data_IF_440540106821
#
_entry.id   IF_440540106821
#
_cell.length_a   1.000
_cell.length_b   1.000
_cell.length_c   1.000
_cell.angle_alpha   90.00
_cell.angle_beta   90.00
_cell.angle_gamma   90.00
#
_symmetry.space_group_name_H-M   'P 1'
#
loop_
_entity.id
_entity.type
_entity.pdbx_description
1 polymer ?
#
# COMPACT_ATOMS: atom_id res chain seq x y z
N UNK A 1 5.43 -12.26 -10.35
CA UNK A 1 5.25 -11.57 -8.83
C UNK A 1 5.67 -12.65 -7.50
N UNK A 2 4.38 -13.71 -7.99
CA UNK A 2 4.36 -14.90 -7.07
C UNK A 2 5.51 -15.54 -6.65
N UNK A 3 6.79 -16.23 -7.60
CA UNK A 3 8.18 -16.59 -7.46
C UNK A 3 8.73 -15.69 -6.09
N UNK A 4 8.53 -14.19 -6.67
CA UNK A 4 9.39 -13.30 -5.81
C UNK A 4 8.73 -13.69 -4.82
N UNK A 5 7.83 -13.50 -4.19
CA UNK A 5 7.41 -13.74 -3.01
C UNK A 5 7.23 -15.71 -2.36
N UNK A 6 7.90 -16.69 -3.44
CA UNK A 6 7.93 -17.33 -3.16
C UNK A 6 9.49 -18.18 -2.99
N UNK A 7 9.82 -17.85 -3.66
CA UNK A 7 10.84 -18.17 -3.89
C UNK A 7 12.86 -17.43 -3.73
N UNK A 8 11.94 -15.82 -3.57
CA UNK A 8 12.84 -15.17 -3.09
C UNK A 8 13.58 -14.49 -4.35
N UNK A 9 13.19 -14.83 -5.50
CA UNK A 9 13.63 -14.42 -7.17
C UNK A 9 13.05 -13.91 -7.96
N UNK A 10 14.02 -13.35 -8.82
CA UNK A 10 12.79 -12.23 -9.53
C UNK A 10 14.17 -12.48 -11.38
N UNK A 11 13.19 -12.39 -12.72
CA UNK A 11 13.96 -12.35 -13.47
C UNK A 11 13.35 -11.31 -14.18
N UNK A 12 14.43 -10.66 -15.32
CA UNK A 12 13.77 -9.89 -15.88
C UNK A 12 13.32 -10.15 -17.35
N UNK A 13 12.28 -9.47 -18.04
CA UNK A 13 11.83 -9.84 -19.13
C UNK A 13 12.70 -10.12 -20.06
N UNK A 14 12.66 -11.31 -20.81
CA UNK A 14 13.95 -11.60 -21.60
C UNK A 14 14.99 -12.28 -21.51
N UNK A 15 15.20 -12.33 -19.99
CA UNK A 15 16.58 -12.45 -19.60
C UNK A 15 16.49 -13.88 -18.65
N UNK A 16 16.98 -15.23 -18.76
CA UNK A 16 16.80 -16.43 -18.07
C UNK A 16 17.77 -16.64 -16.99
N UNK A 17 18.39 -15.24 -16.45
CA UNK A 17 18.85 -15.15 -15.16
C UNK A 17 17.89 -14.95 -13.79
N UNK A 18 17.73 -16.15 -13.33
CA UNK A 18 17.51 -16.25 -11.74
C UNK A 18 18.28 -14.84 -10.63
N UNK A 19 17.42 -14.18 -10.29
CA UNK A 19 18.60 -13.35 -8.79
C UNK A 19 17.39 -13.22 -7.93
N UNK A 20 18.47 -13.53 -6.75
CA UNK A 20 18.21 -13.34 -5.55
C UNK A 20 17.77 -12.21 -4.84
N UNK A 21 16.42 -12.23 -4.14
CA UNK A 21 15.82 -10.49 -3.90
C UNK A 21 15.51 -10.83 -2.62
N UNK A 22 16.46 -10.20 -1.42
CA UNK A 22 15.74 -10.25 -0.36
C UNK A 22 15.06 -8.57 -0.03
N UNK A 23 13.65 -8.73 0.44
CA UNK A 23 13.02 -7.61 -0.27
C UNK A 23 11.60 -7.96 0.77
N UNK A 24 11.64 -6.38 1.35
CA UNK A 24 10.09 -7.02 2.23
C UNK A 24 9.00 -6.09 1.22
N UNK A 25 8.02 -6.71 0.90
CA UNK A 25 6.50 -6.19 0.62
C UNK A 25 5.87 -5.62 1.39
N UNK A 26 4.99 -4.77 0.89
CA UNK A 26 4.24 -4.14 1.36
C UNK A 26 2.91 -3.71 0.26
N UNK A 27 1.81 -4.70 0.58
CA UNK A 27 0.76 -4.39 -0.39
C UNK A 27 -0.26 -2.77 0.09
N UNK A 28 -1.00 -2.57 -0.54
CA UNK A 28 -2.05 -1.65 -0.52
C UNK A 28 -3.14 -1.83 -1.64
N UNK A 29 -4.72 -1.84 -1.54
CA UNK A 29 -5.87 -1.95 -2.21
C UNK A 29 -6.66 -1.23 -1.87
N UNK A 30 -7.60 -0.22 -2.77
CA UNK A 30 -8.92 -0.53 -2.26
C UNK A 30 -10.27 -1.21 -1.92
N UNK A 31 -9.82 -1.83 -3.62
CA UNK A 31 -10.63 -3.56 -3.58
C UNK A 31 -10.85 -4.21 -2.25
N UNK A 32 -11.84 -4.80 -2.51
CA UNK A 32 -12.01 -5.91 -1.75
C UNK A 32 -11.78 -7.40 -2.44
N UNK A 33 -10.08 -7.40 -1.58
CA UNK A 33 -9.71 -8.81 -2.22
C UNK A 33 -10.56 -10.33 -2.25
N UNK A 34 -10.76 -10.23 -0.97
CA UNK A 34 -11.86 -11.77 -0.71
C UNK A 34 -12.59 -11.49 -2.20
N UNK A 35 -13.93 -10.82 -2.31
CA UNK A 35 -14.59 -10.57 -3.39
C UNK A 35 -13.99 -11.20 -4.91
N UNK A 36 -12.78 -10.21 -5.27
CA UNK A 36 -11.88 -10.38 -6.72
C UNK A 36 -11.60 -11.60 -6.50
N UNK A 37 -11.07 -12.63 -5.63
CA UNK A 37 -10.58 -13.93 -5.75
C UNK A 37 -12.24 -14.48 -6.25
N UNK A 38 -13.04 -13.84 -5.38
CA UNK A 38 -14.31 -15.26 -5.42
C UNK A 38 -14.94 -14.62 -7.09
N UNK A 39 -14.83 -13.55 -7.27
CA UNK A 39 -15.08 -13.25 -8.78
C UNK A 39 -13.79 -14.09 -10.23
N UNK A 40 -12.98 -14.67 -9.78
CA UNK A 40 -11.86 -14.79 -10.42
C UNK A 40 -10.85 -13.62 -11.50
N UNK A 41 -10.92 -12.52 -10.78
CA UNK A 41 -10.17 -11.72 -10.99
C UNK A 41 -8.70 -11.31 -10.36
N UNK A 42 -8.47 -12.02 -8.96
CA UNK A 42 -7.45 -11.98 -8.21
C UNK A 42 -7.15 -13.42 -8.06
N UNK A 43 -5.85 -13.53 -7.98
CA UNK A 43 -5.58 -15.20 -7.77
C UNK A 43 -5.62 -15.24 -6.48
N UNK A 44 -6.33 -16.33 -6.00
CA UNK A 44 -6.17 -17.12 -4.60
C UNK A 44 -4.64 -17.01 -3.66
N UNK A 45 -3.91 -17.90 -4.72
CA UNK A 45 -2.54 -18.01 -3.84
C UNK A 45 -1.79 -17.04 -3.81
N UNK A 46 -1.86 -15.57 -4.72
CA UNK A 46 -1.10 -14.31 -4.29
C UNK A 46 -1.90 -13.85 -3.16
N UNK A 47 -3.27 -13.50 -2.88
CA UNK A 47 -3.98 -13.44 -1.85
C UNK A 47 -3.51 -14.00 -0.58
N UNK A 48 -3.59 -15.26 -0.35
CA UNK A 48 -3.08 -16.04 1.18
C UNK A 48 -1.84 -15.57 1.25
N UNK A 49 -0.72 -14.68 0.61
CA UNK A 49 0.27 -14.28 0.87
C UNK A 49 0.03 -12.81 1.07
N UNK A 50 -0.52 -12.72 0.69
CA UNK A 50 -0.50 -10.84 1.04
C UNK A 50 -0.89 -10.55 2.38
N UNK A 51 -1.90 -11.30 2.46
CA UNK A 51 -3.06 -11.00 3.38
C UNK A 51 -2.95 -11.74 4.54
N UNK A 52 -1.18 -12.07 5.13
CA UNK A 52 -1.24 -13.02 6.54
C UNK A 52 -0.71 -11.74 7.55
N UNK A 53 -0.64 -10.31 7.18
CA UNK A 53 -1.00 -9.05 8.17
C UNK A 53 -1.84 -8.58 7.83
N UNK A 54 -3.14 -8.22 7.46
CA UNK A 54 -3.74 -7.49 7.06
C UNK A 54 -3.67 -6.21 8.04
N UNK A 55 -3.92 -4.65 7.64
CA UNK A 55 -3.41 -3.40 8.09
C UNK A 55 -4.78 -2.57 7.52
N UNK A 56 -6.20 -2.92 8.11
CA UNK A 56 -7.00 -2.20 8.09
C UNK A 56 -7.29 -0.69 8.33
N UNK A 57 -6.80 0.39 7.47
CA UNK A 57 -6.78 1.92 7.53
C UNK A 57 -8.68 2.27 7.56
N UNK A 58 -8.80 2.41 8.86
CA UNK A 58 -10.47 3.29 8.73
C UNK A 58 -10.37 4.62 8.17
N UNK A 59 -11.67 4.83 7.59
CA UNK A 59 -11.96 5.96 6.95
C UNK A 59 -12.23 6.94 7.88
N UNK A 60 -11.74 8.88 7.41
CA UNK A 60 -11.58 9.76 7.99
C UNK A 60 -12.60 9.93 9.19
N UNK A 61 -14.66 9.75 8.62
CA UNK A 61 -15.25 9.68 9.55
C UNK A 61 -15.36 8.89 10.49
N UNK A 62 -14.82 7.94 10.52
CA UNK A 62 -14.33 6.88 11.67
C UNK A 62 -13.52 7.08 12.62
N UNK A 63 -12.38 8.31 12.28
CA UNK A 63 -11.52 8.79 12.96
C UNK A 63 -11.76 10.35 13.04
N UNK A 64 -12.90 10.76 13.48
CA UNK A 64 -12.84 12.38 12.87
C UNK A 64 -12.06 13.48 14.06
N UNK A 65 -11.80 12.76 15.43
CA UNK A 65 -10.63 13.38 15.70
C UNK A 65 -9.21 13.79 15.50
N UNK A 66 -8.74 12.80 14.57
CA UNK A 66 -7.62 12.80 14.11
C UNK A 66 -7.48 14.39 12.95
N UNK A 67 -8.90 14.83 13.23
CA UNK A 67 -8.67 15.77 11.17
C UNK A 67 -8.29 17.17 11.80
N UNK A 68 -8.09 17.65 12.88
CA UNK A 68 -7.33 19.02 13.86
C UNK A 68 -6.26 18.85 13.22
N UNK A 69 -5.56 17.71 13.76
CA UNK A 69 -3.98 17.72 13.79
C UNK A 69 -3.40 17.44 12.64
N UNK A 70 -4.15 16.64 11.48
CA UNK A 70 -4.07 16.43 10.48
C UNK A 70 -4.09 17.57 9.51
N UNK A 71 -5.22 18.80 9.64
CA UNK A 71 -5.15 20.12 9.17
C UNK A 71 -4.39 21.00 9.81
N UNK A 72 -3.83 20.74 10.81
CA UNK A 72 -2.30 22.01 10.76
C UNK A 72 -1.20 21.63 10.23
N UNK A 73 -0.90 20.28 10.38
CA UNK A 73 0.41 19.44 9.34
C UNK A 73 -0.02 19.96 8.11
N UNK A 74 -1.05 19.79 7.30
CA UNK A 74 -1.07 20.34 6.22
C UNK A 74 -0.86 21.72 5.71
N UNK A 75 -1.65 22.61 6.23
CA UNK A 75 -1.45 23.95 6.42
C UNK A 75 -0.06 24.26 6.57
N UNK A 76 0.70 23.98 7.38
CA UNK A 76 2.31 24.11 7.65
C UNK A 76 2.56 23.67 6.74
N UNK A 77 2.64 22.43 5.93
CA UNK A 77 3.53 22.00 4.63
C UNK A 77 3.01 22.76 3.52
N UNK A 78 1.77 22.91 3.25
CA UNK A 78 1.87 23.99 2.38
C UNK A 78 1.67 25.56 2.07
N UNK A 79 1.64 25.94 3.39
CA UNK A 79 2.14 27.54 3.62
C UNK A 79 3.83 27.75 3.66
N UNK A 80 4.53 26.88 4.06
CA UNK A 80 6.07 26.28 3.68
C UNK A 80 6.63 25.65 2.05
N UNK A 81 5.50 25.43 1.53
CA UNK A 81 5.48 25.09 -0.28
C UNK A 81 5.39 26.19 -0.66
N UNK A 82 4.68 27.40 -0.48
CA UNK A 82 3.93 28.11 -0.94
C UNK A 82 4.65 29.92 -0.87
N UNK A 83 5.21 29.78 -0.10
CA UNK A 83 5.80 31.17 0.99
C UNK A 83 4.78 31.84 1.42
N UNK A 84 3.24 30.90 1.74
CA UNK A 84 2.21 31.98 2.12
C UNK A 84 2.59 31.72 3.78
N UNK A 85 2.42 32.91 4.39
CA UNK A 85 2.43 33.05 5.98
C UNK A 85 0.93 32.17 6.24
N UNK A 86 0.52 31.12 7.19
CA UNK A 86 -0.68 31.03 7.85
C UNK A 86 -0.85 32.43 8.95
N UNK A 87 -1.80 32.83 8.83
CA UNK A 87 -2.71 33.88 10.05
C UNK A 87 -3.19 32.64 10.59
N UNK A 88 -2.47 32.20 11.75
CA UNK A 88 -2.85 31.76 12.56
C UNK A 88 -2.26 32.63 14.15
#
# INVERSE_FOLDING_TARGET
MLRALQEGEIERLGDDRSRKADVRVVAATNVDLPEAVKAGRFRADLYYRLSVYPALIPPLRERCSDIPSMVSTMVEKFCALHEKRWPA
#
